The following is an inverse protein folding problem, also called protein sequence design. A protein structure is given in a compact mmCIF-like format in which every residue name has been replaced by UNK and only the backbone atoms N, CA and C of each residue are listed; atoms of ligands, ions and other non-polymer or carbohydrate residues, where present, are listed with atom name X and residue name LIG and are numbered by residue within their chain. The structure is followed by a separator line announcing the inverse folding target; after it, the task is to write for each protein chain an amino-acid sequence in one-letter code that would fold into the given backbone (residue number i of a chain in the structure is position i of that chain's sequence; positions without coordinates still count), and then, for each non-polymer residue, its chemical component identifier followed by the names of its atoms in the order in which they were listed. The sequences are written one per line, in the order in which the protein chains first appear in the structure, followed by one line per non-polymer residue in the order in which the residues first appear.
data_IF_477820251688
#
_entry.id   IF_477820251688
#
_cell.length_a   1.000
_cell.length_b   1.000
_cell.length_c   1.000
_cell.angle_alpha   90.00
_cell.angle_beta   90.00
_cell.angle_gamma   90.00
#
_symmetry.space_group_name_H-M   'P 1'
#
loop_
_entity.id
_entity.type
_entity.pdbx_description
1 polymer ?
#
# COMPACT_ATOMS: atom_id res chain seq x y z
N UNK A 1 5.39 -12.99 7.47
CA UNK A 1 4.25 -13.84 7.01
C UNK A 1 3.12 -13.18 6.51
N UNK A 2 2.86 -13.77 5.18
CA UNK A 2 1.68 -12.81 4.24
C UNK A 2 0.35 -13.53 5.20
N UNK A 3 -0.24 -12.19 5.42
CA UNK A 3 -2.32 -12.57 5.99
C UNK A 3 -2.88 -12.78 5.54
N UNK A 4 -2.99 -12.00 3.51
CA UNK A 4 -4.09 -11.45 3.53
C UNK A 4 -4.11 -11.62 1.50
N UNK A 5 -2.71 -11.23 1.14
CA UNK A 5 -2.59 -11.13 0.00
C UNK A 5 -2.10 -12.75 -0.89
N UNK A 6 -2.45 -13.72 -0.74
CA UNK A 6 -2.49 -15.08 -0.85
C UNK A 6 -1.15 -14.94 -1.94
N UNK A 7 -1.14 -14.77 -2.80
CA UNK A 7 0.49 -14.54 -3.41
C UNK A 7 0.39 -12.62 -4.18
N UNK A 8 1.54 -12.69 -3.92
CA UNK A 8 1.93 -11.09 -5.02
C UNK A 8 3.36 -10.85 -5.43
N UNK A 9 3.50 -9.63 -6.08
CA UNK A 9 4.57 -8.96 -6.47
C UNK A 9 5.14 -8.18 -5.86
N UNK A 10 6.34 -7.48 -5.13
CA UNK A 10 6.71 -6.13 -5.01
C UNK A 10 7.59 -5.69 -6.50
N UNK A 11 7.72 -4.40 -6.63
CA UNK A 11 8.22 -3.36 -8.04
C UNK A 11 8.96 -2.67 -7.04
N UNK A 12 10.00 -2.59 -7.09
CA UNK A 12 11.14 -0.95 -6.81
C UNK A 12 11.69 -1.00 -7.95
N UNK A 13 11.55 0.48 -7.66
CA UNK A 13 12.17 1.51 -9.22
C UNK A 13 12.73 2.97 -8.44
N UNK A 14 13.87 3.20 -8.95
CA UNK A 14 14.25 4.32 -8.71
C UNK A 14 13.66 5.43 -10.10
N UNK A 15 12.97 6.56 -9.18
CA UNK A 15 12.05 7.10 -10.45
C UNK A 15 13.31 8.98 -10.37
N UNK A 16 12.93 9.57 -11.44
CA UNK A 16 13.44 10.86 -11.43
C UNK A 16 12.38 11.89 -12.04
N UNK A 17 11.80 13.00 -11.45
CA UNK A 17 11.02 13.66 -12.00
C UNK A 17 11.46 15.07 -11.33
N UNK A 18 11.50 16.01 -12.73
CA UNK A 18 11.89 17.73 -12.04
C UNK A 18 12.94 17.80 -11.16
N UNK A 19 14.29 16.98 -11.87
CA UNK A 19 15.65 17.14 -11.13
C UNK A 19 15.49 16.23 -9.30
N UNK A 20 14.40 15.95 -9.21
CA UNK A 20 14.61 15.25 -7.97
C UNK A 20 14.77 13.67 -7.87
N UNK A 21 14.80 13.00 -7.42
CA UNK A 21 15.39 11.60 -7.40
C UNK A 21 14.78 10.86 -6.36
N UNK A 22 13.57 9.71 -6.71
CA UNK A 22 12.79 9.42 -5.14
C UNK A 22 12.85 7.39 -5.56
N UNK A 23 12.43 6.83 -4.69
CA UNK A 23 11.79 5.19 -4.72
C UNK A 23 10.54 5.42 -5.24
N UNK A 24 9.75 4.86 -6.20
CA UNK A 24 8.79 3.98 -6.25
C UNK A 24 8.90 2.76 -5.62
N UNK A 25 7.52 2.19 -4.95
CA UNK A 25 7.21 0.66 -4.41
C UNK A 25 6.22 0.44 -5.19
N UNK A 26 5.80 -0.47 -5.95
CA UNK A 26 4.39 -1.00 -6.29
C UNK A 26 4.03 -2.73 -5.61
N UNK A 27 3.04 -2.98 -4.15
CA UNK A 27 2.85 -3.56 -3.81
C UNK A 27 1.43 -4.31 -4.82
N UNK A 28 1.80 -5.53 -5.55
CA UNK A 28 0.12 -6.05 -6.29
C UNK A 28 0.15 -7.52 -5.46
N UNK A 29 -0.98 -7.98 -5.23
CA UNK A 29 -1.57 -8.96 -4.37
C UNK A 29 -2.59 -9.40 -5.55
N UNK A 30 -3.26 -10.72 -5.32
CA UNK A 30 -4.24 -11.31 -5.72
C UNK A 30 -5.22 -12.13 -4.33
N UNK A 31 -5.25 -11.34 -3.50
CA UNK A 31 -5.84 -11.73 -2.01
C UNK A 31 -7.44 -11.06 -2.45
N UNK A 32 -8.06 -10.73 -1.35
CA UNK A 32 -9.70 -10.78 -1.73
C UNK A 32 -10.36 -9.31 -1.72
N UNK A 33 -9.38 -8.71 -1.94
CA UNK A 33 -9.18 -7.20 -1.94
C UNK A 33 -9.87 -6.63 -0.85
N UNK A 34 -9.73 -4.97 -0.32
CA UNK A 34 -10.13 -4.12 0.72
C UNK A 34 -11.73 -3.74 0.05
N UNK A 35 -12.83 -4.20 0.83
CA UNK A 35 -14.38 -3.49 0.82
C UNK A 35 -14.43 -2.12 1.01
N UNK A 36 -13.72 -1.68 1.73
CA UNK A 36 -13.85 -0.49 2.31
C UNK A 36 -12.79 0.42 2.17
N UNK A 37 -11.13 1.15 1.54
CA UNK A 37 -10.47 1.45 1.01
C UNK A 37 -9.88 2.85 2.04
N UNK A 38 -11.06 3.18 2.11
CA UNK A 38 -11.30 5.03 3.35
C UNK A 38 -11.01 4.43 4.68
N UNK A 39 -12.17 2.94 5.00
CA UNK A 39 -12.32 2.86 6.35
C UNK A 39 -10.86 1.94 6.79
N UNK A 40 -10.22 1.36 6.00
CA UNK A 40 -8.66 0.70 5.77
C UNK A 40 -7.60 1.95 6.09
N UNK A 41 -7.94 3.43 5.75
CA UNK A 41 -6.91 3.92 5.48
C UNK A 41 -6.91 4.69 7.35
N UNK A 42 -8.14 4.66 8.05
CA UNK A 42 -8.53 5.22 9.32
C UNK A 42 -7.64 4.69 10.72
N UNK A 43 -6.94 5.85 11.38
CA UNK A 43 -6.03 5.25 12.16
C UNK A 43 -6.74 4.62 13.39
N UNK A 44 -5.85 3.34 13.69
CA UNK A 44 -6.70 2.54 14.99
C UNK A 44 -7.98 0.94 14.53
N UNK A 45 -8.12 1.57 13.29
CA UNK A 45 -8.79 0.59 12.67
C UNK A 45 -8.02 -0.49 11.87
N UNK A 46 -8.83 -1.83 12.69
CA UNK A 46 -8.01 -3.16 11.90
C UNK A 46 -8.99 -4.52 11.52
N UNK A 47 -9.42 -5.26 10.69
CA UNK A 47 -9.96 -6.72 10.85
C UNK A 47 -9.18 -7.62 11.24
N UNK A 48 -7.80 -7.54 11.82
CA UNK A 48 -6.84 -8.34 12.14
C UNK A 48 -6.22 -7.88 13.68
N UNK A 49 -6.65 -7.76 14.85
CA UNK A 49 -6.19 -7.53 15.74
C UNK A 49 -4.77 -7.23 16.19
N UNK A 50 -4.28 -6.00 15.55
CA UNK A 50 -3.02 -5.80 15.50
C UNK A 50 -2.74 -4.30 15.85
N UNK A 51 -1.62 -3.51 16.40
CA UNK A 51 -1.73 -2.73 16.57
C UNK A 51 -2.27 -1.44 15.73
N UNK A 52 -2.64 -1.76 14.39
CA UNK A 52 -3.38 -0.92 13.20
C UNK A 52 -2.46 0.23 12.80
N UNK A 53 -0.82 -0.34 12.50
CA UNK A 53 0.01 0.63 12.21
C UNK A 53 0.31 1.12 10.69
N UNK A 54 -0.50 -0.05 9.99
CA UNK A 54 -0.20 -0.58 8.44
C UNK A 54 -0.17 0.38 7.33
N UNK A 55 -1.83 0.83 6.69
CA UNK A 55 -1.51 1.48 5.62
C UNK A 55 -1.73 3.41 5.86
N UNK A 56 -2.14 3.55 7.02
CA UNK A 56 -2.03 5.00 7.90
C UNK A 56 -0.24 5.17 7.86
N UNK A 57 0.10 4.11 8.43
CA UNK A 57 1.52 4.91 9.09
C UNK A 57 2.63 4.91 7.01
N UNK A 58 2.18 3.94 6.44
CA UNK A 58 2.73 3.73 5.27
C UNK A 58 2.63 5.20 4.39
N UNK A 59 1.72 6.16 4.63
CA UNK A 59 0.76 7.63 3.69
C UNK A 59 1.68 7.94 4.69
N UNK A 60 1.65 8.11 5.60
CA UNK A 60 2.34 8.68 6.58
C UNK A 60 3.69 9.32 6.38
N UNK A 61 4.62 8.31 6.14
CA UNK A 61 6.13 8.65 5.68
C UNK A 61 6.42 8.51 4.24
N UNK A 62 5.17 8.31 3.47
CA UNK A 62 5.40 9.19 1.87
C UNK A 62 5.35 9.97 1.75
N UNK A 63 5.82 10.56 0.47
CA UNK A 63 5.23 11.98 0.04
C UNK A 63 4.04 11.75 -1.04
N UNK A 64 3.83 10.59 -1.67
CA UNK A 64 2.48 10.10 -2.52
C UNK A 64 2.11 8.31 -2.05
N UNK A 65 0.83 7.80 -1.84
CA UNK A 65 0.48 6.89 -2.09
C UNK A 65 -0.98 6.31 -2.41
N UNK A 66 -1.12 5.80 -3.35
CA UNK A 66 -2.06 5.10 -4.02
C UNK A 66 -2.49 3.77 -3.34
N UNK A 67 -4.05 3.47 -3.47
CA UNK A 67 -4.27 2.12 -2.68
C UNK A 67 -5.63 1.74 -4.22
N UNK A 68 -5.63 0.84 -4.95
CA UNK A 68 -6.69 0.61 -5.54
C UNK A 68 -6.60 -1.16 -5.33
N UNK A 69 -8.31 -1.18 -4.62
CA UNK A 69 -8.22 -2.73 -4.07
C UNK A 69 -9.31 -3.25 -5.02
N UNK A 70 -10.01 -3.77 -5.53
CA UNK A 70 -11.01 -5.06 -5.81
C UNK A 70 -11.65 -5.90 -5.10
N UNK A 71 -13.02 -6.12 -5.19
CA UNK A 71 -13.30 -7.81 -4.22
C UNK A 71 -12.83 -8.65 -5.04
N UNK A 72 -12.40 -9.67 -4.16
CA UNK A 72 -12.07 -11.18 -5.41
C UNK A 72 -10.96 -10.91 -6.34
N UNK A 73 -10.18 -9.21 -6.41
CA UNK A 73 -9.34 -9.27 -7.65
C UNK A 73 -8.34 -8.68 -7.20
N UNK A 74 -8.36 -8.31 -5.46
CA UNK A 74 -6.96 -8.01 -4.85
C UNK A 74 -6.38 -6.65 -4.26
N UNK A 75 -5.29 -5.81 -4.18
CA UNK A 75 -4.80 -5.18 -4.07
C UNK A 75 -3.49 -4.76 -4.29
N UNK A 76 -3.49 -3.11 -4.97
CA UNK A 76 -2.34 -2.90 -5.63
C UNK A 76 -2.04 -1.44 -4.67
N UNK A 77 -1.04 -1.33 -4.14
CA UNK A 77 -0.74 -0.17 -3.53
C UNK A 77 0.95 -0.21 -4.48
N UNK A 78 0.47 1.46 -3.92
CA UNK A 78 1.70 2.63 -5.16
C UNK A 78 2.53 3.65 -3.98
N UNK A 79 3.36 3.59 -3.59
CA UNK A 79 4.14 4.06 -2.64
C UNK A 79 5.34 5.08 -3.06
N UNK A 80 5.79 6.26 -3.32
CA UNK A 80 6.37 7.06 -3.69
C UNK A 80 7.34 7.44 -2.64
N UNK A 81 8.42 7.97 -2.60
CA UNK A 81 9.48 8.58 -1.67
C UNK A 81 11.04 9.63 -2.48
N UNK A 82 10.12 10.63 -2.38
CA UNK A 82 11.46 11.63 -2.84
C UNK A 82 12.47 12.06 -1.89
N UNK A 83 13.56 12.17 -2.40
CA UNK A 83 14.84 12.82 -1.86
C UNK A 83 14.94 14.43 -1.34
#
# INVERSE_FOLDING_TARGET
MLIYGGRGTVQIQLISHNSRQGVNVIFVDSGRGIPDVELAMEQGYSTGKTLCIGFPGAKRFSDRSEINSELGKGTTVKITKWR
#
